data_IF_234080915296
#
_entry.id   IF_234080915296
#
_cell.length_a   1.000
_cell.length_b   1.000
_cell.length_c   1.000
_cell.angle_alpha   90.00
_cell.angle_beta   90.00
_cell.angle_gamma   90.00
#
_symmetry.space_group_name_H-M   'P 1'
#
loop_
_entity.id
_entity.type
_entity.pdbx_description
1 polymer ?
#
# COMPACT_ATOMS: atom_id res chain seq x y z
N UNK A 1 7.17 28.31 -23.78
CA UNK A 1 7.65 26.97 -23.75
C UNK A 1 6.81 26.51 -22.54
N UNK A 2 5.76 25.46 -22.76
CA UNK A 2 4.48 25.28 -22.28
C UNK A 2 4.87 24.36 -20.74
N UNK A 3 6.09 24.36 -20.38
CA UNK A 3 6.06 23.25 -19.28
C UNK A 3 6.65 24.50 -18.24
N UNK A 4 7.31 25.04 -18.63
CA UNK A 4 8.12 25.93 -17.55
C UNK A 4 6.96 27.48 -17.36
N UNK A 5 5.91 27.17 -18.26
CA UNK A 5 4.97 28.45 -17.69
C UNK A 5 4.25 27.90 -16.29
N UNK A 6 4.09 26.78 -15.96
CA UNK A 6 3.42 26.10 -14.91
C UNK A 6 4.16 25.62 -13.45
N UNK A 7 5.34 24.90 -13.88
CA UNK A 7 6.45 25.06 -12.32
C UNK A 7 8.18 26.09 -12.83
N UNK A 8 7.82 26.45 -11.33
CA UNK A 8 9.08 27.25 -11.55
C UNK A 8 10.55 27.07 -11.35
N UNK A 9 10.47 25.58 -11.53
CA UNK A 9 11.69 24.33 -11.41
C UNK A 9 11.34 23.24 -11.39
N UNK A 10 12.33 22.32 -12.59
CA UNK A 10 12.55 21.19 -12.35
C UNK A 10 11.97 19.90 -10.94
N UNK A 11 12.33 20.47 -9.92
CA UNK A 11 11.99 20.07 -8.62
C UNK A 11 10.61 20.27 -8.16
N UNK A 12 10.21 21.34 -8.73
CA UNK A 12 8.31 21.43 -8.51
C UNK A 12 7.60 20.61 -8.99
N UNK A 13 8.14 20.24 -10.58
CA UNK A 13 8.03 19.48 -11.52
C UNK A 13 7.80 18.08 -11.13
N UNK A 14 9.05 17.48 -10.38
CA UNK A 14 8.52 16.25 -9.93
C UNK A 14 7.97 16.34 -8.61
N UNK A 15 8.12 16.94 -7.85
CA UNK A 15 6.81 16.60 -6.39
C UNK A 15 5.38 16.77 -7.04
N UNK A 16 5.56 17.62 -7.86
CA UNK A 16 3.99 17.46 -8.68
C UNK A 16 3.43 16.16 -9.27
N UNK A 17 4.58 15.48 -9.75
CA UNK A 17 4.37 13.93 -10.55
C UNK A 17 4.07 13.03 -9.32
N UNK A 18 5.22 13.01 -8.22
CA UNK A 18 4.69 12.31 -6.86
C UNK A 18 3.28 12.43 -6.16
N UNK A 19 3.10 13.56 -6.04
CA UNK A 19 1.62 13.80 -5.50
C UNK A 19 0.84 13.15 -6.24
N UNK A 20 1.12 13.34 -7.72
CA UNK A 20 -0.14 13.10 -8.99
C UNK A 20 -0.16 11.59 -8.86
N UNK A 21 0.65 10.36 -8.37
CA UNK A 21 1.12 9.20 -8.53
C UNK A 21 0.56 8.89 -7.27
N UNK A 22 0.57 9.19 -6.06
CA UNK A 22 -0.30 9.22 -4.80
C UNK A 22 -2.10 9.44 -5.25
N UNK A 23 -2.08 10.57 -5.57
CA UNK A 23 -3.74 10.90 -5.62
C UNK A 23 -4.17 9.60 -6.80
N UNK A 24 -3.39 9.18 -7.69
CA UNK A 24 -3.86 7.52 -8.47
C UNK A 24 -3.49 6.61 -7.97
N UNK A 25 -2.63 6.49 -6.81
CA UNK A 25 -2.86 5.20 -6.26
C UNK A 25 -4.20 5.02 -5.25
N UNK A 26 -4.28 6.14 -4.57
CA UNK A 26 -5.65 6.52 -3.90
C UNK A 26 -7.05 6.07 -4.46
N UNK A 27 -6.97 6.37 -5.45
CA UNK A 27 -7.99 6.10 -6.77
C UNK A 27 -8.20 5.04 -7.10
N UNK A 28 -7.37 4.25 -7.34
CA UNK A 28 -7.48 2.80 -7.55
C UNK A 28 -7.59 2.51 -6.62
N UNK A 29 -7.40 2.42 -4.75
CA UNK A 29 -7.57 1.70 -3.85
C UNK A 29 -8.84 2.01 -3.32
N UNK A 30 -9.95 2.73 -4.11
CA UNK A 30 -11.43 2.71 -3.94
C UNK A 30 -12.15 1.57 -5.12
N UNK A 31 -11.17 0.48 -6.03
CA UNK A 31 -11.61 0.03 -6.59
C UNK A 31 -12.10 -1.42 -6.06
N UNK A 32 -13.42 -1.73 -6.05
CA UNK A 32 -13.51 -3.26 -5.49
C UNK A 32 -13.04 -4.40 -6.66
N UNK A 33 -12.54 -5.37 -6.14
CA UNK A 33 -12.06 -6.42 -6.63
C UNK A 33 -12.03 -7.87 -5.78
N UNK A 34 -12.43 -8.17 -4.52
CA UNK A 34 -12.51 -9.27 -4.04
C UNK A 34 -13.97 -9.27 -2.99
N UNK A 35 -14.55 -8.48 -2.46
CA UNK A 35 -15.44 -7.69 -2.18
C UNK A 35 -14.53 -7.70 -0.81
N UNK A 36 -13.50 -7.72 -0.40
CA UNK A 36 -13.27 -7.46 1.03
C UNK A 36 -11.71 -6.30 0.44
N UNK A 37 -12.34 -5.27 1.18
CA UNK A 37 -11.59 -3.92 1.32
C UNK A 37 -10.23 -3.74 1.67
N UNK A 38 -10.14 -4.78 3.06
CA UNK A 38 -8.53 -5.17 3.48
C UNK A 38 -7.73 -5.24 2.54
N UNK A 39 -8.30 -6.31 1.95
CA UNK A 39 -7.37 -7.67 0.98
C UNK A 39 -6.81 -6.59 -0.57
N UNK A 40 -8.64 -5.95 -0.77
CA UNK A 40 -8.12 -5.09 -2.28
C UNK A 40 -7.31 -3.93 -2.17
N UNK A 41 -7.34 -3.22 -1.07
CA UNK A 41 -6.24 -2.38 -0.95
C UNK A 41 -4.71 -2.88 -0.93
N UNK A 42 -3.83 -3.82 -0.01
CA UNK A 42 -2.71 -4.98 -0.41
C UNK A 42 -2.30 -5.18 -1.69
N UNK A 43 -4.12 -5.35 -2.47
CA UNK A 43 -4.02 -6.02 -3.89
C UNK A 43 -3.39 -4.64 -4.81
N UNK A 44 -4.22 -3.97 -4.79
CA UNK A 44 -4.25 -2.77 -5.42
C UNK A 44 -2.83 -1.76 -4.90
N UNK A 45 -2.46 -1.71 -4.19
CA UNK A 45 -0.90 -1.68 -3.63
C UNK A 45 -0.24 -2.31 -4.77
N UNK A 46 0.19 -3.70 -4.52
CA UNK A 46 0.98 -3.91 -5.07
C UNK A 46 1.16 -4.25 -6.38
N UNK A 47 -0.89 -4.13 -6.80
CA UNK A 47 -0.40 -4.25 -8.54
C UNK A 47 -0.10 -2.70 -9.10
N UNK A 48 -0.32 -1.69 -8.42
CA UNK A 48 0.03 -0.66 -8.86
C UNK A 48 1.78 -0.32 -8.98
N UNK A 49 2.46 -0.81 -8.27
CA UNK A 49 3.68 -1.31 -8.37
C UNK A 49 4.58 -1.99 -9.67
N UNK A 50 3.57 -2.92 -9.86
CA UNK A 50 3.67 -3.40 -10.96
C UNK A 50 3.37 -2.62 -12.31
N UNK A 51 2.09 -2.44 -12.69
CA UNK A 51 1.53 -1.19 -13.72
C UNK A 51 2.02 -0.17 -13.70
N UNK A 52 2.05 0.73 -12.71
CA UNK A 52 2.68 1.52 -12.58
C UNK A 52 4.04 1.97 -12.12
N UNK A 53 5.30 0.91 -12.51
CA UNK A 53 6.53 0.93 -12.29
C UNK A 53 7.40 2.08 -11.75
N UNK A 54 6.92 2.91 -12.86
CA UNK A 54 7.77 4.09 -12.77
C UNK A 54 7.40 5.11 -11.86
N UNK A 55 5.81 5.43 -11.58
CA UNK A 55 5.27 6.33 -10.90
C UNK A 55 5.22 5.42 -9.54
N UNK A 56 5.37 4.15 -8.95
CA UNK A 56 5.43 3.68 -8.14
C UNK A 56 7.38 3.93 -7.22
N UNK A 57 7.73 4.00 -8.13
CA UNK A 57 9.40 4.29 -7.58
C UNK A 57 8.76 6.12 -7.23
N UNK A 58 8.32 6.67 -8.00
CA UNK A 58 8.77 8.12 -7.85
C UNK A 58 7.92 8.24 -5.92
N UNK A 59 6.90 7.66 -6.15
CA UNK A 59 5.96 7.17 -4.52
C UNK A 59 7.46 7.77 -3.38
N UNK A 60 8.59 6.91 -3.39
CA UNK A 60 9.38 6.58 -2.22
C UNK A 60 10.50 6.95 -2.89
N UNK A 61 11.38 8.12 -3.72
CA UNK A 61 12.26 8.37 -3.82
C UNK A 61 12.72 9.23 -3.09
N UNK A 62 13.84 8.68 -2.32
CA UNK A 62 14.58 9.33 -1.23
C UNK A 62 15.29 10.86 -1.37
N UNK A 63 14.99 11.53 -2.78
CA UNK A 63 15.09 12.82 -2.99
C UNK A 63 14.32 14.01 -2.40
N UNK A 64 13.65 13.50 -1.42
CA UNK A 64 12.50 14.40 -1.45
C UNK A 64 12.15 13.80 0.27
N UNK A 65 12.64 13.96 1.39
CA UNK A 65 12.70 13.08 2.78
C UNK A 65 11.09 13.65 2.75
N UNK A 66 10.72 14.52 2.85
CA UNK A 66 9.92 15.69 4.01
C UNK A 66 8.49 15.43 3.09
N UNK A 67 8.57 15.38 1.94
CA UNK A 67 7.40 14.71 1.07
C UNK A 67 6.93 13.47 1.08
N UNK A 68 8.16 13.20 1.17
CA UNK A 68 7.78 10.98 1.62
C UNK A 68 7.20 11.04 2.61
N UNK A 69 7.63 11.74 3.79
CA UNK A 69 6.97 11.76 4.81
C UNK A 69 5.60 12.02 4.96
N UNK A 70 5.19 13.14 4.42
CA UNK A 70 3.20 13.75 4.19
C UNK A 70 3.29 12.49 3.53
N UNK A 71 3.48 12.63 2.34
CA UNK A 71 2.47 11.08 1.58
C UNK A 71 2.45 10.36 2.43
N UNK A 72 3.38 9.50 2.71
CA UNK A 72 3.21 8.30 3.51
C UNK A 72 1.71 8.61 4.69
N UNK A 73 2.06 9.45 5.49
CA UNK A 73 1.14 10.00 6.51
C UNK A 73 0.15 10.09 5.86
N UNK A 74 -0.41 10.62 4.80
CA UNK A 74 -1.70 11.00 4.14
C UNK A 74 -2.07 9.75 3.45
N UNK A 75 -1.60 8.80 2.88
CA UNK A 75 -1.75 7.28 2.80
C UNK A 75 -2.25 6.66 3.32
N UNK A 76 -1.75 6.48 4.94
CA UNK A 76 -1.89 5.97 6.03
C UNK A 76 -3.55 6.13 6.64
N UNK A 77 -3.45 8.14 6.62
CA UNK A 77 -4.69 8.20 7.08
C UNK A 77 -5.94 7.72 6.10
N UNK A 78 -5.62 8.02 4.95
CA UNK A 78 -6.56 7.28 3.86
C UNK A 78 -7.04 5.79 4.02
N UNK A 79 -5.60 5.01 3.93
CA UNK A 79 -6.12 3.76 4.87
C UNK A 79 -7.03 3.64 5.51
N UNK A 80 -6.51 4.52 6.54
CA UNK A 80 -7.35 4.11 7.83
C UNK A 80 -9.05 4.50 7.86
N UNK A 81 -9.14 5.61 6.88
CA UNK A 81 -10.66 6.14 6.87
C UNK A 81 -11.48 5.17 6.70
N UNK A 82 -10.91 4.17 5.10
CA UNK A 82 -11.90 3.51 3.83
C UNK A 82 -11.95 2.00 4.95
N UNK A 83 -11.54 2.20 6.09
CA UNK A 83 -11.44 0.80 7.31
C UNK A 83 -11.90 1.31 8.49
N UNK A 84 -12.65 1.71 8.20
CA UNK A 84 -13.17 2.33 10.14
C UNK A 84 -14.25 1.68 10.58
N UNK A 85 -15.11 1.36 9.56
CA UNK A 85 -16.02 0.15 9.88
C UNK A 85 -15.97 -1.35 9.46
N UNK A 86 -14.46 -1.65 9.62
CA UNK A 86 -14.00 -2.83 8.81
C UNK A 86 -14.49 -4.07 9.67
N UNK A 87 -14.84 -5.03 9.34
CA UNK A 87 -16.12 -6.20 10.63
C UNK A 87 -15.02 -6.66 11.02
N UNK A 88 -13.53 -7.04 10.64
CA UNK A 88 -12.62 -7.62 11.12
C UNK A 88 -11.86 -6.90 12.03
N UNK A 89 -12.05 -5.91 12.38
CA UNK A 89 -11.31 -5.07 13.55
C UNK A 89 -12.17 -4.63 14.84
N UNK A 90 -13.60 -4.92 14.42
CA UNK A 90 -14.11 -4.79 15.54
C UNK A 90 -13.71 -5.74 16.84
N UNK A 91 -13.52 -4.89 17.70
CA UNK A 91 -13.05 -5.20 18.85
C UNK A 91 -11.37 -5.64 19.15
N UNK A 92 -10.91 -5.05 18.39
CA UNK A 92 -9.28 -4.94 18.67
C UNK A 92 -9.23 -3.68 19.40
N UNK A 93 -8.50 -3.63 20.07
CA UNK A 93 -7.98 -1.98 20.45
C UNK A 93 -7.12 -1.53 19.79
N UNK A 94 -6.39 -0.20 19.87
CA UNK A 94 -5.78 0.69 19.42
C UNK A 94 -3.88 0.40 19.09
N UNK A 95 -4.10 -0.52 19.87
CA UNK A 95 -2.51 -1.05 19.63
C UNK A 95 -2.24 -2.56 18.67
N UNK A 96 -3.42 -3.26 18.97
CA UNK A 96 -3.58 -4.48 18.50
C UNK A 96 -4.00 -4.32 17.15
N UNK A 97 -4.52 -3.05 17.10
CA UNK A 97 -5.03 -2.43 15.41
C UNK A 97 -3.88 -2.00 14.71
N UNK A 98 -3.22 -1.36 15.33
CA UNK A 98 -1.86 -0.74 15.10
C UNK A 98 -0.80 -1.91 14.50
N UNK A 99 -0.49 -2.94 15.37
CA UNK A 99 0.40 -4.24 14.79
C UNK A 99 -0.88 -4.95 13.81
N UNK A 100 -1.74 -5.14 13.65
CA UNK A 100 -2.25 -5.97 12.72
C UNK A 100 -2.09 -5.13 11.21
N UNK A 101 -2.31 -3.69 11.39
CA UNK A 101 -2.34 -2.70 10.26
C UNK A 101 -1.02 -2.76 9.60
N UNK A 102 -0.01 -2.48 10.46
CA UNK A 102 1.30 -2.35 10.33
C UNK A 102 2.24 -3.37 9.80
N UNK A 103 1.58 -4.48 10.30
CA UNK A 103 2.92 -5.42 10.11
C UNK A 103 2.34 -6.23 8.14
N UNK A 104 0.82 -6.02 8.17
CA UNK A 104 0.21 -6.33 6.76
C UNK A 104 0.75 -4.97 5.62
N UNK A 105 1.12 -3.67 6.03
CA UNK A 105 1.59 -2.50 5.41
C UNK A 105 3.25 -3.18 5.07
N UNK A 106 3.89 -3.50 5.96
CA UNK A 106 5.31 -3.80 5.64
C UNK A 106 5.26 -5.04 4.67
N UNK A 107 4.59 -5.87 4.70
CA UNK A 107 4.15 -7.27 3.78
C UNK A 107 4.00 -6.43 2.42
N UNK A 108 2.84 -5.50 2.17
CA UNK A 108 2.52 -4.96 0.92
C UNK A 108 3.80 -4.42 -0.07
N UNK A 109 4.56 -3.72 1.23
CA UNK A 109 5.62 -2.81 1.10
C UNK A 109 6.70 -3.59 0.17
N UNK A 110 7.11 -4.56 0.68
CA UNK A 110 7.97 -5.12 0.33
C UNK A 110 7.90 -6.28 -0.56
N UNK A 111 6.58 -7.07 -0.64
CA UNK A 111 6.22 -7.50 -1.74
C UNK A 111 6.61 -6.78 -3.13
N UNK A 112 5.42 -5.70 -3.05
CA UNK A 112 5.14 -4.59 -3.93
C UNK A 112 6.88 -4.34 -4.35
N UNK A 113 7.83 -3.75 -3.65
CA UNK A 113 9.43 -3.59 -4.32
C UNK A 113 10.19 -4.44 -4.88
N UNK A 114 9.78 -6.38 -4.45
CA UNK A 114 9.65 -7.46 -5.23
C UNK A 114 9.69 -7.47 -6.59
N UNK A 115 8.58 -7.06 -6.77
CA UNK A 115 7.32 -7.24 -8.15
C UNK A 115 7.71 -6.11 -8.98
N UNK A 116 7.64 -4.90 -8.57
CA UNK A 116 7.99 -3.37 -9.25
C UNK A 116 9.89 -4.09 -9.89
N UNK A 117 10.35 -4.75 -9.13
CA UNK A 117 11.80 -5.08 -10.03
C UNK A 117 12.23 -5.97 -10.34
N UNK A 118 11.32 -7.19 -10.25
CA UNK A 118 11.03 -8.35 -11.17
C UNK A 118 9.13 -9.03 -10.94
N UNK A 119 8.39 -8.84 -11.96
CA UNK A 119 7.15 -9.37 -11.93
C UNK A 119 6.84 -10.49 -11.86
N UNK A 120 8.05 -11.01 -12.22
CA UNK A 120 8.19 -12.97 -12.19
C UNK A 120 8.67 -13.81 -10.85
N UNK A 121 8.80 -12.89 -9.93
CA UNK A 121 9.54 -13.24 -8.62
C UNK A 121 8.86 -14.17 -7.81
N UNK A 122 7.43 -14.01 -8.18
CA UNK A 122 6.66 -14.84 -7.47
C UNK A 122 6.40 -16.11 -8.00
N UNK A 123 6.28 -15.83 -9.15
CA UNK A 123 6.16 -17.56 -10.13
C UNK A 123 7.37 -17.97 -10.19
N UNK A 124 8.67 -17.45 -10.35
CA UNK A 124 9.86 -18.23 -10.30
C UNK A 124 9.97 -18.41 -8.72
N UNK A 125 9.35 -18.66 -7.71
CA UNK A 125 9.46 -19.05 -6.94
C UNK A 125 8.01 -20.21 -6.55
N UNK A 126 7.69 -20.52 -7.57
CA UNK A 126 6.63 -21.54 -7.86
C UNK A 126 5.16 -20.91 -7.19
N UNK A 127 4.69 -19.76 -6.79
CA UNK A 127 3.70 -19.01 -6.39
C UNK A 127 3.06 -18.43 -7.81
N UNK A 128 2.31 -19.22 -8.51
CA UNK A 128 1.63 -18.49 -9.54
C UNK A 128 0.96 -16.95 -9.37
N UNK A 129 0.27 -17.12 -8.48
CA UNK A 129 -1.16 -16.42 -7.98
C UNK A 129 -0.77 -15.18 -7.10
N UNK A 130 -0.35 -14.04 -7.72
CA UNK A 130 0.08 -12.84 -7.03
C UNK A 130 -1.30 -12.35 -5.83
N UNK A 131 -2.10 -12.11 -6.12
CA UNK A 131 -3.13 -12.04 -5.57
C UNK A 131 -4.33 -13.15 -4.42
N UNK A 132 -4.13 -14.11 -4.86
CA UNK A 132 -4.77 -15.06 -3.82
C UNK A 132 -2.91 -15.67 -2.82
N UNK A 133 -2.01 -15.08 -3.14
CA UNK A 133 -0.59 -15.33 -2.21
C UNK A 133 -1.22 -13.87 -1.10
N UNK A 134 -1.23 -12.79 -1.86
CA UNK A 134 -1.94 -11.55 -0.45
C UNK A 134 -3.30 -11.30 0.07
N UNK A 135 -4.46 -12.43 -0.48
CA UNK A 135 -5.31 -12.55 0.22
C UNK A 135 -4.79 -13.61 1.18
N UNK A 136 -4.34 -14.88 1.21
CA UNK A 136 -3.90 -15.81 1.97
C UNK A 136 -2.93 -15.53 3.47
N UNK A 137 -1.83 -14.68 2.75
CA UNK A 137 -0.97 -13.76 3.13
C UNK A 137 -1.72 -13.01 4.89
N UNK A 138 -2.67 -11.84 4.08
CA UNK A 138 -3.23 -11.08 4.61
C UNK A 138 -4.15 -11.94 5.75
N UNK A 139 -4.86 -12.74 5.19
CA UNK A 139 -5.92 -13.45 6.42
C UNK A 139 -4.68 -14.29 7.50
N UNK A 140 -3.56 -14.67 7.30
CA UNK A 140 -2.35 -15.57 8.04
C UNK A 140 -2.08 -14.55 9.26
N UNK A 141 -1.87 -13.01 8.76
CA UNK A 141 -1.42 -12.65 9.23
C UNK A 141 -2.37 -12.01 11.01
N UNK A 142 -3.44 -11.88 9.95
CA UNK A 142 -4.87 -10.95 10.77
C UNK A 142 -4.82 -12.62 12.15
N UNK A 143 -5.27 -13.69 11.82
CA UNK A 143 -5.39 -14.32 12.17
C UNK A 143 -4.54 -14.63 13.19
N UNK A 144 -2.88 -14.97 13.17
CA UNK A 144 -1.92 -15.12 13.97
C UNK A 144 -2.10 -14.02 14.98
N UNK A 145 -2.40 -12.85 14.46
CA UNK A 145 -2.36 -12.21 15.83
C UNK A 145 -3.08 -12.24 16.46
N UNK A 146 -4.72 -12.39 15.85
CA UNK A 146 -6.07 -12.43 17.27
C UNK A 146 -5.78 -14.11 18.08
N UNK A 147 -4.98 -15.03 17.43
CA UNK A 147 -4.48 -16.00 18.71
C UNK A 147 -3.84 -15.61 19.42
N UNK A 148 -2.87 -14.52 19.53
CA UNK A 148 -1.98 -13.89 20.26
C UNK A 148 -2.41 -13.11 21.71
N UNK A 149 -3.60 -11.85 20.31
CA UNK A 149 -4.56 -11.38 21.48
C UNK A 149 -5.19 -12.30 22.76
N UNK A 150 -5.91 -12.78 22.20
CA UNK A 150 -6.74 -14.31 22.98
C UNK A 150 -6.43 -14.55 23.92
N UNK A 151 -4.90 -15.67 24.12
CA UNK A 151 -3.87 -15.93 24.33
C UNK A 151 -3.41 -15.26 25.85
N UNK A 152 -3.54 -13.93 25.77
CA UNK A 152 -3.21 -12.40 26.61
C UNK A 152 -3.97 -12.13 27.73
N UNK A 153 -5.57 -13.05 27.39
CA UNK A 153 -7.05 -12.65 28.06
C UNK A 153 -6.84 -13.40 29.22
#
# INVERSE_FOLDING_TARGET
MPIYSHFGSVRELEDAVCLKALELLKERMLEERTGDKWIDQAITYVRFAEDEKYLFRCLWDGRNVELCKEMGKDLNEFISRTLVDYPLFAGLDESELKMVKLTRMMFAQKLAYWLNSNSNYLKEKGIPNTDEYIRRASRAIYDGFRLQFKANV
#
